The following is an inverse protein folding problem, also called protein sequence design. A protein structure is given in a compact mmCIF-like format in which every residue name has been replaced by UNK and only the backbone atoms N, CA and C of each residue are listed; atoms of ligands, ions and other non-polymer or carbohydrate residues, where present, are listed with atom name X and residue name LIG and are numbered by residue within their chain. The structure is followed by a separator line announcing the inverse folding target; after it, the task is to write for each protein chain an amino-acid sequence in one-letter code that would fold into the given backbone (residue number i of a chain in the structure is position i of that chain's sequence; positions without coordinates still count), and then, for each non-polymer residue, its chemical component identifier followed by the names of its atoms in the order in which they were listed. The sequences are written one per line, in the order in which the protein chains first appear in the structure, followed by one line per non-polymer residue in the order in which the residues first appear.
data_IF_977430127652
#
_entry.id   IF_977430127652
#
_cell.length_a   1.000
_cell.length_b   1.000
_cell.length_c   1.000
_cell.angle_alpha   90.00
_cell.angle_beta   90.00
_cell.angle_gamma   90.00
#
_symmetry.space_group_name_H-M   'P 1'
#
loop_
_entity.id
_entity.type
_entity.pdbx_description
1 polymer ?
#
# COMPACT_ATOMS: atom_id res chain seq x y z
N UNK A 1 11.50 -11.85 5.54
CA UNK A 1 11.36 -10.72 3.86
C UNK A 1 10.19 -10.12 3.02
N UNK A 2 10.09 -11.61 2.54
CA UNK A 2 8.92 -11.81 1.70
C UNK A 2 7.75 -10.96 1.51
N UNK A 3 6.99 -11.12 2.98
CA UNK A 3 5.30 -10.16 3.18
C UNK A 3 5.71 -8.66 2.63
N UNK A 4 6.22 -7.85 3.11
CA UNK A 4 6.60 -7.08 2.48
C UNK A 4 6.87 -6.80 1.08
N UNK A 5 7.41 -7.38 0.34
CA UNK A 5 7.45 -7.68 -1.08
C UNK A 5 5.92 -7.89 -1.42
N UNK A 6 5.28 -8.92 -0.79
CA UNK A 6 4.20 -9.09 -1.63
C UNK A 6 3.25 -7.92 -0.96
N UNK A 7 3.18 -7.08 -0.12
CA UNK A 7 2.58 -5.78 0.02
C UNK A 7 2.52 -4.71 -0.79
N UNK A 8 3.94 -4.65 -1.37
CA UNK A 8 4.35 -3.86 -2.13
C UNK A 8 3.69 -4.15 -3.74
N UNK A 9 3.99 -5.20 -3.89
CA UNK A 9 3.45 -5.88 -5.61
C UNK A 9 1.98 -5.70 -5.76
N UNK A 10 1.30 -6.16 -4.45
CA UNK A 10 -0.26 -5.74 -4.20
C UNK A 10 -0.60 -4.40 -4.41
N UNK A 11 0.18 -3.29 -3.74
CA UNK A 11 -0.23 -1.88 -3.93
C UNK A 11 0.37 -1.33 -5.70
N UNK A 12 1.38 -1.50 -6.12
CA UNK A 12 1.48 -1.78 -7.41
C UNK A 12 0.39 -2.38 -9.01
N UNK A 13 0.24 -3.87 -8.06
CA UNK A 13 -1.31 -3.82 -8.72
C UNK A 13 -2.23 -3.31 -8.75
N UNK A 14 -2.68 -3.02 -7.70
CA UNK A 14 -3.86 -2.25 -7.45
C UNK A 14 -3.87 -0.76 -8.67
N UNK A 15 -2.88 -0.02 -8.28
CA UNK A 15 -2.84 0.80 -8.99
C UNK A 15 -2.91 0.86 -10.58
N UNK A 16 -2.01 -0.39 -10.72
CA UNK A 16 -1.83 -0.58 -12.60
C UNK A 16 -3.08 -1.33 -12.95
N UNK A 17 -4.24 -2.07 -12.20
CA UNK A 17 -5.15 -2.31 -12.78
C UNK A 17 -6.69 -1.41 -12.22
N UNK A 18 -6.46 -0.39 -11.65
CA UNK A 18 -7.84 0.09 -11.44
C UNK A 18 -7.32 2.21 -11.72
N UNK A 19 -7.42 2.27 -12.80
CA UNK A 19 -7.30 3.49 -13.51
C UNK A 19 -8.01 4.55 -12.47
N UNK A 20 -9.23 4.51 -11.71
CA UNK A 20 -9.48 4.88 -10.87
C UNK A 20 -9.10 5.54 -9.51
N UNK A 21 -8.45 4.36 -8.86
CA UNK A 21 -7.52 4.44 -7.91
C UNK A 21 -6.31 5.65 -8.53
N UNK A 22 -5.85 4.93 -9.25
CA UNK A 22 -4.61 5.74 -9.77
C UNK A 22 -4.80 7.41 -9.84
N UNK A 23 -5.83 7.65 -10.25
CA UNK A 23 -6.16 8.97 -11.04
C UNK A 23 -6.51 9.57 -9.84
N UNK A 24 -7.12 8.63 -8.67
CA UNK A 24 -7.57 9.75 -6.99
C UNK A 24 -6.58 9.92 -6.64
N UNK A 25 -5.06 8.72 -6.63
CA UNK A 25 -3.84 8.82 -5.90
C UNK A 25 -3.27 10.57 -6.83
N UNK A 26 -3.37 10.58 -7.72
CA UNK A 26 -2.22 11.32 -8.56
C UNK A 26 -3.28 12.81 -8.05
N UNK A 27 -4.56 12.47 -8.22
CA UNK A 27 -5.24 13.99 -7.95
C UNK A 27 -5.19 14.21 -6.63
N UNK A 28 -3.98 13.63 -5.51
CA UNK A 28 -4.03 13.76 -4.29
C UNK A 28 -5.29 13.61 -3.41
N UNK A 29 -6.54 12.91 -3.67
CA UNK A 29 -7.93 12.91 -3.32
C UNK A 29 -7.93 11.88 -2.29
N UNK A 30 -6.76 11.00 -2.84
CA UNK A 30 -7.11 9.53 -1.62
C UNK A 30 -5.54 8.83 -1.23
N UNK A 31 -4.99 8.65 -0.44
CA UNK A 31 -3.54 7.89 0.20
C UNK A 31 -3.44 6.51 -0.20
N UNK A 32 -2.51 6.13 -0.37
CA UNK A 32 -2.64 4.35 -0.37
C UNK A 32 -0.93 3.94 0.47
N UNK A 33 -1.35 3.47 1.55
CA UNK A 33 -0.04 2.70 2.64
C UNK A 33 -0.36 1.51 2.64
N UNK A 34 0.88 0.60 2.62
CA UNK A 34 0.90 -1.03 3.11
C UNK A 34 1.55 -1.07 4.27
N UNK A 35 0.37 -2.18 5.17
CA UNK A 35 0.38 -2.42 6.50
C UNK A 35 0.57 -3.79 6.88
N UNK A 36 1.48 -4.29 7.52
CA UNK A 36 1.74 -5.55 7.91
C UNK A 36 1.55 -5.78 9.37
N UNK A 37 0.38 -6.75 9.53
CA UNK A 37 -0.51 -6.64 11.05
C UNK A 37 0.57 -7.72 11.44
N UNK A 38 1.03 -7.40 12.44
CA UNK A 38 1.64 -8.52 14.11
C UNK A 38 0.96 -8.94 14.49
N UNK A 39 0.79 -10.61 14.54
CA UNK A 39 -0.32 -11.10 15.58
C UNK A 39 0.10 -11.41 17.04
N UNK A 40 1.68 -11.35 16.87
CA UNK A 40 2.10 -11.33 18.15
C UNK A 40 2.01 -9.74 19.03
N UNK A 41 2.24 -8.95 18.97
CA UNK A 41 2.07 -7.75 19.06
C UNK A 41 0.62 -7.06 18.77
N UNK A 42 0.12 -7.90 18.24
CA UNK A 42 -1.16 -6.54 17.52
C UNK A 42 -0.95 -5.04 17.33
N UNK A 43 -0.39 -5.31 16.39
CA UNK A 43 0.17 -3.50 15.77
C UNK A 43 0.51 -4.03 14.59
N UNK A 44 0.12 -3.07 13.56
CA UNK A 44 0.18 -2.37 12.58
C UNK A 44 2.10 -1.79 11.85
N UNK A 45 2.84 -2.82 10.93
CA UNK A 45 3.53 -1.74 10.92
C UNK A 45 3.26 -1.36 9.42
N UNK A 46 3.29 -0.42 9.25
CA UNK A 46 3.45 0.55 7.78
C UNK A 46 4.74 1.07 7.43
N UNK A 47 4.71 0.68 6.29
CA UNK A 47 5.54 0.58 5.24
C UNK A 47 5.43 1.61 4.54
N UNK A 48 6.43 2.67 4.57
CA UNK A 48 7.16 4.32 4.53
C UNK A 48 7.51 3.93 2.99
N UNK A 49 8.13 3.09 2.74
CA UNK A 49 8.22 2.78 1.13
C UNK A 49 6.91 2.39 -0.17
N UNK A 50 6.16 2.32 0.66
CA UNK A 50 4.44 1.87 -0.26
C UNK A 50 3.91 3.30 -0.08
N UNK A 51 4.18 4.41 0.64
CA UNK A 51 3.37 5.34 0.68
C UNK A 51 3.44 6.29 -0.66
N UNK A 52 1.81 6.09 -1.19
CA UNK A 52 1.70 7.03 -2.07
C UNK A 52 0.62 8.21 -2.14
N UNK A 53 0.56 9.72 -2.21
CA UNK A 53 -0.09 10.84 -1.62
C UNK A 53 0.59 11.55 -2.77
#
# INVERSE_FOLDING_TARGET
KINALNVQYQIDSILRMSDIIADMVDAKQIGIVGGIYDLDTGRVNFLDNTMRI
#
